data_IF_085578805857
#
_entry.id   IF_085578805857
#
_cell.length_a   1.000
_cell.length_b   1.000
_cell.length_c   1.000
_cell.angle_alpha   90.00
_cell.angle_beta   90.00
_cell.angle_gamma   90.00
#
_symmetry.space_group_name_H-M   'P 1'
#
loop_
_entity.id
_entity.type
_entity.pdbx_description
1 polymer ?
#
# COMPACT_ATOMS: atom_id res chain seq x y z
N UNK A 1 57.89 0.83 -8.42
CA UNK A 1 57.08 2.02 -7.80
C UNK A 1 56.08 1.51 -8.04
N UNK A 2 55.47 -0.18 -6.74
CA UNK A 2 54.18 -0.71 -6.33
C UNK A 2 53.37 0.42 -5.65
N UNK A 3 52.03 0.29 -6.36
CA UNK A 3 51.06 1.16 -5.76
C UNK A 3 50.35 0.05 -4.15
N UNK A 4 50.51 0.21 -3.22
CA UNK A 4 50.08 -0.27 -2.10
C UNK A 4 48.42 -0.21 -2.24
N UNK A 5 47.46 -1.10 -2.55
CA UNK A 5 46.02 -0.99 -2.69
C UNK A 5 45.59 -0.79 -1.20
N UNK A 6 44.43 0.15 -0.91
CA UNK A 6 44.26 -0.16 0.77
C UNK A 6 43.70 -1.06 0.82
N UNK A 7 43.95 -1.69 1.90
CA UNK A 7 43.09 -2.92 2.43
C UNK A 7 41.83 -2.50 3.22
N UNK A 8 40.85 -2.62 2.31
CA UNK A 8 39.57 -2.19 2.82
C UNK A 8 39.07 -3.73 3.98
N UNK A 9 39.29 -3.38 5.03
CA UNK A 9 38.55 -3.67 6.51
C UNK A 9 37.40 -4.12 6.11
N UNK A 10 36.37 -5.38 5.91
CA UNK A 10 35.28 -5.48 5.81
C UNK A 10 34.41 -4.56 7.07
N UNK A 11 33.02 -4.36 6.69
CA UNK A 11 32.62 -3.06 7.76
C UNK A 11 31.85 -4.57 8.79
N UNK A 12 32.14 -4.29 9.97
CA UNK A 12 31.73 -4.89 11.06
C UNK A 12 30.00 -4.93 11.22
N UNK A 13 29.68 -6.23 11.43
CA UNK A 13 27.96 -6.30 11.69
C UNK A 13 27.39 -5.15 12.52
N UNK A 14 28.55 -4.52 13.36
CA UNK A 14 27.97 -3.76 14.58
C UNK A 14 28.18 -2.06 13.91
N UNK A 15 29.01 -2.17 12.72
CA UNK A 15 29.12 -1.06 12.15
C UNK A 15 28.23 -0.68 11.24
N UNK A 16 27.72 -1.74 10.40
CA UNK A 16 26.16 -1.82 9.45
C UNK A 16 25.25 -1.42 9.74
N UNK A 17 24.94 -1.97 11.08
CA UNK A 17 23.37 -1.73 12.13
C UNK A 17 23.62 -0.29 12.24
N UNK A 18 24.75 0.60 12.74
CA UNK A 18 24.84 2.23 12.82
C UNK A 18 24.36 2.76 12.04
N UNK A 19 24.49 2.24 10.76
CA UNK A 19 23.87 3.56 9.41
C UNK A 19 22.32 3.24 9.66
N UNK A 20 22.22 5.12 9.47
CA UNK A 20 20.77 4.60 9.71
C UNK A 20 19.59 4.17 8.40
N UNK A 21 19.98 4.11 7.17
CA UNK A 21 19.61 4.17 5.85
C UNK A 21 19.44 1.84 6.21
N UNK A 22 20.65 1.45 6.47
CA UNK A 22 20.35 0.28 7.05
C UNK A 22 19.52 -0.56 7.92
N UNK A 23 20.16 0.63 9.21
CA UNK A 23 19.04 0.10 9.99
C UNK A 23 17.15 0.57 9.23
N UNK A 24 16.69 1.47 8.76
CA UNK A 24 15.37 1.72 8.01
C UNK A 24 15.15 0.37 7.15
N UNK A 25 16.32 0.17 6.40
CA UNK A 25 15.72 -0.91 5.58
C UNK A 25 15.83 -2.44 5.89
N UNK A 26 16.47 -2.43 7.18
CA UNK A 26 16.19 -4.22 7.81
C UNK A 26 14.78 -3.90 8.73
N UNK A 27 14.48 -2.61 9.32
CA UNK A 27 12.76 -2.80 9.85
C UNK A 27 11.97 -2.65 8.94
N UNK A 28 12.20 -2.06 8.32
CA UNK A 28 10.99 -1.72 6.99
C UNK A 28 10.63 -3.69 6.71
N UNK A 29 12.07 -3.77 5.90
CA UNK A 29 11.92 -5.20 5.47
C UNK A 29 10.93 -6.44 6.41
N UNK A 30 11.79 -6.35 7.54
CA UNK A 30 10.92 -6.85 8.65
C UNK A 30 9.94 -6.87 8.87
N UNK A 31 8.98 -6.13 9.52
CA UNK A 31 7.76 -5.39 9.45
C UNK A 31 7.05 -5.72 8.44
N UNK A 32 7.18 -5.77 7.16
CA UNK A 32 6.59 -6.04 5.85
C UNK A 32 6.56 -7.11 5.31
N UNK A 33 7.84 -8.13 5.70
CA UNK A 33 7.26 -9.54 5.69
C UNK A 33 6.61 -10.27 6.92
N UNK A 34 6.98 -9.88 8.17
CA UNK A 34 6.00 -10.00 9.05
C UNK A 34 4.22 -10.12 8.94
N UNK A 35 3.87 -8.71 7.99
CA UNK A 35 2.91 -8.11 7.66
C UNK A 35 2.22 -9.19 6.77
N UNK A 36 3.16 -9.13 5.57
CA UNK A 36 2.72 -10.14 4.61
C UNK A 36 2.38 -11.52 4.93
N UNK A 37 3.19 -12.19 6.12
CA UNK A 37 3.25 -13.64 6.39
C UNK A 37 1.89 -13.72 6.89
N UNK A 38 1.60 -12.85 7.76
CA UNK A 38 0.64 -12.72 8.67
C UNK A 38 -1.02 -12.57 7.89
N UNK A 39 -0.76 -11.77 6.75
CA UNK A 39 -2.48 -11.72 6.28
C UNK A 39 -2.17 -13.07 5.20
N UNK A 40 -1.26 -14.06 5.16
CA UNK A 40 -1.01 -15.29 4.52
C UNK A 40 -1.96 -16.09 4.93
N UNK A 41 -1.80 -16.06 6.33
CA UNK A 41 -2.85 -16.83 7.18
C UNK A 41 -3.99 -17.19 6.96
N UNK A 42 -4.57 -18.61 6.50
CA UNK A 42 -6.13 -18.55 5.93
C UNK A 42 -7.08 -17.90 7.07
N UNK A 43 -7.01 -17.93 8.40
CA UNK A 43 -7.30 -17.59 10.01
C UNK A 43 -7.32 -16.09 9.82
N UNK A 44 -6.51 -15.32 9.41
CA UNK A 44 -6.40 -14.07 9.37
C UNK A 44 -7.31 -13.37 8.29
N UNK A 45 -6.75 -13.65 6.96
CA UNK A 45 -7.08 -13.57 5.50
C UNK A 45 -9.06 -13.76 6.10
N UNK A 46 -9.32 -14.88 6.44
CA UNK A 46 -11.06 -14.74 7.11
C UNK A 46 -11.71 -14.05 7.30
N UNK A 47 -10.78 -13.91 8.55
CA UNK A 47 -10.97 -13.18 9.60
C UNK A 47 -11.10 -11.67 9.47
N UNK A 48 -10.36 -11.20 8.67
CA UNK A 48 -9.66 -9.61 8.85
C UNK A 48 -9.53 -9.35 7.32
N UNK A 49 -9.33 -9.88 5.92
CA UNK A 49 -9.02 -9.51 4.89
C UNK A 49 -9.87 -9.78 4.69
N UNK A 50 -11.55 -10.55 4.32
CA UNK A 50 -12.49 -10.75 3.65
C UNK A 50 -13.19 -10.10 4.04
N UNK A 51 -13.75 -9.32 5.81
CA UNK A 51 -14.51 -8.29 6.13
C UNK A 51 -14.27 -7.18 5.48
N UNK A 52 -12.82 -6.95 5.51
CA UNK A 52 -12.07 -5.38 4.93
C UNK A 52 -12.37 -5.31 3.64
N UNK A 53 -11.96 -6.64 2.77
CA UNK A 53 -12.29 -6.70 1.22
C UNK A 53 -13.50 -5.97 1.31
N UNK A 54 -14.77 -6.94 2.14
CA UNK A 54 -16.10 -6.79 1.79
C UNK A 54 -16.59 -5.54 2.01
N UNK A 55 -15.88 -4.71 3.26
CA UNK A 55 -16.04 -3.27 3.37
C UNK A 55 -16.04 -2.25 2.36
N UNK A 56 -14.68 -2.22 1.68
CA UNK A 56 -14.33 -1.91 0.35
C UNK A 56 -15.20 -1.91 -0.67
N UNK A 57 -15.68 -3.19 -1.06
CA UNK A 57 -16.77 -3.27 -2.05
C UNK A 57 -18.27 -2.60 -1.34
N UNK A 58 -18.44 -2.43 -0.25
CA UNK A 58 -19.62 -1.70 -0.26
C UNK A 58 -19.43 -0.27 -0.18
N UNK A 59 -17.95 0.43 0.26
CA UNK A 59 -17.90 1.51 -0.38
C UNK A 59 -17.67 2.25 -1.61
N UNK A 60 -17.04 0.96 -2.81
CA UNK A 60 -16.97 1.11 -4.06
C UNK A 60 -18.58 1.26 -4.85
N UNK A 61 -19.90 0.38 -4.27
CA UNK A 61 -20.99 0.11 -4.05
C UNK A 61 -21.71 1.29 -4.10
N UNK A 62 -21.42 1.91 -3.11
CA UNK A 62 -21.61 3.44 -2.96
C UNK A 62 -21.46 4.83 -3.86
N UNK A 63 -20.09 4.13 -4.21
CA UNK A 63 -19.80 5.26 -5.14
C UNK A 63 -20.38 5.02 -6.60
N UNK A 64 -20.37 3.77 -7.13
CA UNK A 64 -21.32 3.48 -8.35
C UNK A 64 -22.20 3.87 -8.65
N UNK A 65 -23.14 3.60 -7.09
CA UNK A 65 -24.38 4.03 -7.13
C UNK A 65 -25.18 5.26 -7.05
N UNK A 66 -24.50 6.14 -6.72
CA UNK A 66 -24.27 7.64 -6.43
C UNK A 66 -23.84 8.21 -8.13
N UNK A 67 -22.88 7.52 -9.14
CA UNK A 67 -22.93 7.60 -10.35
C UNK A 67 -23.85 6.72 -11.29
N UNK A 68 -25.18 6.45 -10.62
CA UNK A 68 -26.12 6.08 -11.69
C UNK A 68 -26.25 4.62 -12.02
N UNK A 69 -25.09 3.81 -11.74
CA UNK A 69 -25.41 2.56 -11.72
C UNK A 69 -26.07 1.69 -10.53
N UNK A 70 -27.12 0.66 -11.29
CA UNK A 70 -27.68 -0.20 -10.70
C UNK A 70 -27.08 -1.56 -10.05
N UNK A 71 -26.56 -1.34 -8.75
CA UNK A 71 -25.36 -1.78 -8.25
C UNK A 71 -26.17 -2.37 -7.21
N UNK A 72 -25.72 -3.90 -6.98
CA UNK A 72 -25.76 -4.51 -5.56
C UNK A 72 -24.49 -5.47 -5.77
N UNK A 73 -24.05 -5.36 -4.12
CA UNK A 73 -23.11 -5.55 -2.99
C UNK A 73 -23.15 -7.11 -2.67
N UNK A 74 -22.95 -8.09 -2.83
CA UNK A 74 -22.73 -9.26 -2.22
C UNK A 74 -21.61 -9.87 -1.74
N UNK A 75 -21.18 -9.17 -0.69
CA UNK A 75 -19.49 -9.88 0.17
C UNK A 75 -18.73 -9.15 -0.37
N UNK A 76 -17.83 -9.55 -1.28
CA UNK A 76 -16.94 -9.03 -2.08
C UNK A 76 -17.04 -8.45 -3.16
N UNK A 77 -18.53 -8.95 -4.07
CA UNK A 77 -19.11 -8.86 -5.44
C UNK A 77 -19.37 -7.80 -5.66
N UNK A 78 -19.18 -6.73 -6.72
CA UNK A 78 -19.94 -5.93 -7.23
C UNK A 78 -20.49 -6.50 -8.54
N UNK A 79 -21.76 -6.22 -8.49
CA UNK A 79 -22.97 -6.64 -9.73
C UNK A 79 -23.68 -5.83 -9.82
N UNK A 80 -23.84 -5.52 -11.26
CA UNK A 80 -24.86 -4.87 -12.31
C UNK A 80 -25.45 -5.40 -13.39
N UNK A 81 -26.46 -5.04 -13.65
CA UNK A 81 -27.19 -5.83 -15.19
C UNK A 81 -25.82 -5.92 -16.49
N UNK A 82 -24.75 -4.85 -16.10
CA UNK A 82 -24.11 -4.47 -17.39
C UNK A 82 -22.47 -5.38 -17.03
N UNK A 83 -22.65 -5.88 -16.28
CA UNK A 83 -20.78 -6.12 -15.46
C UNK A 83 -20.89 -6.88 -14.08
N UNK A 84 -20.20 -7.80 -13.82
CA UNK A 84 -19.97 -8.09 -12.34
C UNK A 84 -18.76 -8.55 -11.86
N UNK A 85 -17.92 -7.86 -10.92
CA UNK A 85 -16.64 -8.13 -10.38
C UNK A 85 -16.42 -8.57 -8.80
N UNK A 86 -15.54 -9.82 -8.95
CA UNK A 86 -15.36 -9.96 -7.17
C UNK A 86 -14.22 -8.82 -7.02
N UNK A 87 -13.66 -8.26 -5.89
CA UNK A 87 -12.42 -8.32 -5.39
C UNK A 87 -12.10 -8.82 -4.47
N UNK A 88 -10.83 -9.70 -5.05
CA UNK A 88 -9.77 -10.24 -4.36
C UNK A 88 -8.67 -9.26 -3.35
N UNK A 89 -7.83 -9.88 -2.70
CA UNK A 89 -6.92 -9.53 -1.74
C UNK A 89 -5.58 -9.35 -3.21
N UNK A 90 -5.33 -7.84 -3.18
CA UNK A 90 -4.75 -7.34 -4.16
C UNK A 90 -5.53 -5.79 -4.81
N UNK A 91 -6.72 -6.33 -4.72
CA UNK A 91 -7.31 -4.87 -4.97
C UNK A 91 -8.00 -4.32 -4.44
N UNK A 92 -8.07 -4.83 -3.13
CA UNK A 92 -8.81 -4.04 -1.61
C UNK A 92 -8.26 -2.92 -1.21
N UNK A 93 -6.64 -2.19 -1.99
CA UNK A 93 -5.76 -1.63 -1.48
C UNK A 93 -4.82 -2.01 -0.39
N UNK A 94 -5.07 -2.95 0.52
CA UNK A 94 -4.64 -3.58 1.99
C UNK A 94 -2.46 -3.82 1.66
N UNK A 95 -2.77 -4.07 0.67
CA UNK A 95 -0.68 -4.63 0.15
C UNK A 95 -0.38 -3.14 0.22
N UNK A 96 -0.72 -2.21 -0.34
CA UNK A 96 -0.15 -0.78 -0.32
C UNK A 96 -0.16 -0.28 0.65
N UNK A 97 -0.92 -0.28 1.48
CA UNK A 97 -1.42 0.00 2.99
C UNK A 97 -0.02 -0.80 3.73
N UNK A 98 0.40 -2.11 3.58
CA UNK A 98 0.90 -2.90 4.38
C UNK A 98 2.56 -2.04 4.38
N UNK A 99 2.83 -2.04 2.81
CA UNK A 99 4.23 -1.17 2.77
C UNK A 99 4.26 -0.10 2.84
N UNK A 100 2.76 1.16 2.78
CA UNK A 100 3.01 2.01 3.14
C UNK A 100 3.39 2.16 5.04
N UNK A 101 2.90 1.89 5.65
CA UNK A 101 2.32 1.56 7.34
C UNK A 101 4.19 0.74 7.81
N UNK A 102 4.88 0.19 7.14
CA UNK A 102 5.76 -0.67 7.31
C UNK A 102 7.08 0.62 7.04
N UNK A 103 7.18 1.31 6.11
CA UNK A 103 7.86 2.47 6.14
C UNK A 103 7.48 3.43 6.84
N UNK A 104 6.46 3.91 7.11
CA UNK A 104 6.27 5.15 8.12
C UNK A 104 6.83 4.76 9.27
N UNK A 105 6.44 2.99 10.27
CA UNK A 105 6.96 2.63 11.59
C UNK A 105 8.23 2.36 11.70
N UNK A 106 9.12 1.98 10.08
CA UNK A 106 10.78 2.12 10.06
C UNK A 106 11.06 3.38 10.03
N UNK A 107 10.59 4.67 9.57
CA UNK A 107 10.97 5.27 9.36
C UNK A 107 11.58 6.56 10.84
N UNK A 108 13.03 7.17 11.51
CA UNK A 108 12.93 7.46 12.69
C UNK A 108 12.41 9.06 12.54
N UNK A 109 10.81 8.76 13.21
CA UNK A 109 10.21 9.88 13.18
C UNK A 109 9.19 9.65 14.64
N UNK A 110 8.76 10.93 15.28
CA UNK A 110 8.26 10.74 16.67
C UNK A 110 6.98 9.87 16.26
N UNK A 111 6.10 9.13 17.20
CA UNK A 111 4.93 8.59 17.03
C UNK A 111 3.85 9.30 16.97
N UNK A 112 3.71 10.77 16.97
CA UNK A 112 2.83 11.82 16.74
C UNK A 112 2.72 12.29 15.45
N UNK A 113 3.92 12.02 14.56
CA UNK A 113 4.05 11.87 13.35
C UNK A 113 3.57 11.36 12.66
N UNK A 114 4.17 9.78 13.35
CA UNK A 114 3.99 8.31 12.62
C UNK A 114 2.23 8.17 12.39
N UNK A 115 1.35 8.40 13.52
CA UNK A 115 0.02 8.33 13.74
C UNK A 115 -1.11 9.02 12.75
N UNK A 116 0.19 10.54 12.55
CA UNK A 116 -0.89 10.96 11.63
C UNK A 116 -0.36 11.11 10.08
N UNK A 117 0.89 10.20 10.05
CA UNK A 117 1.49 9.54 8.77
C UNK A 117 0.14 8.28 8.48
N UNK A 118 0.10 7.46 9.31
CA UNK A 118 -0.57 6.69 8.99
C UNK A 118 -1.86 6.77 8.67
N UNK A 119 -2.46 7.52 9.60
CA UNK A 119 -4.34 7.80 9.54
C UNK A 119 -4.50 8.31 7.51
N UNK A 120 -3.36 9.74 8.08
CA UNK A 120 -3.90 10.24 6.29
C UNK A 120 -3.48 9.81 5.20
N UNK A 121 -2.40 8.69 5.42
CA UNK A 121 -1.63 7.95 3.96
C UNK A 121 -2.85 6.94 3.89
N UNK A 122 -3.53 6.23 4.63
CA UNK A 122 -4.51 5.21 5.16
C UNK A 122 -5.48 5.41 4.70
N UNK A 123 -6.37 6.87 4.56
CA UNK A 123 -7.33 7.95 3.94
C UNK A 123 -6.75 8.08 2.31
N UNK A 124 -5.48 8.53 2.14
CA UNK A 124 -4.94 9.04 0.47
C UNK A 124 -5.18 7.57 0.15
N UNK A 125 -4.64 6.29 0.46
CA UNK A 125 -4.45 4.75 -0.73
C UNK A 125 -5.55 4.10 -0.45
N UNK A 126 -6.86 4.70 0.36
CA UNK A 126 -8.02 4.23 0.48
C UNK A 126 -8.66 4.31 -0.97
N UNK A 127 -8.97 6.24 -0.71
CA UNK A 127 -9.19 7.06 -1.64
C UNK A 127 -9.26 6.65 -3.30
N UNK A 128 -7.75 6.54 -3.56
CA UNK A 128 -7.18 6.03 -5.04
C UNK A 128 -7.80 4.62 -4.93
N UNK A 129 -7.75 4.11 -4.12
CA UNK A 129 -8.05 2.39 -4.78
C UNK A 129 -10.00 2.16 -4.63
N UNK A 130 -10.59 3.14 -4.50
CA UNK A 130 -11.52 3.65 -4.29
C UNK A 130 -12.03 3.71 -6.06
N UNK A 131 -11.06 4.97 -6.64
CA UNK A 131 -11.34 5.52 -8.05
C UNK A 131 -10.39 4.35 -8.95
N UNK A 132 -9.53 3.22 -8.25
CA UNK A 132 -9.08 1.99 -9.24
C UNK A 132 -10.15 1.34 -9.51
N UNK A 133 -10.93 0.98 -8.29
CA UNK A 133 -12.07 -0.04 -8.23
C UNK A 133 -13.24 0.63 -9.47
N UNK A 134 -13.73 1.68 -9.25
CA UNK A 134 -14.32 2.35 -10.04
C UNK A 134 -14.25 2.79 -11.51
N UNK A 135 -13.00 2.40 -11.57
CA UNK A 135 -12.79 2.64 -13.08
C UNK A 135 -12.52 1.57 -13.44
N UNK A 136 -12.25 0.34 -12.58
CA UNK A 136 -11.86 -1.25 -13.36
C UNK A 136 -13.61 -1.42 -13.38
N UNK A 137 -14.37 -1.12 -12.96
CA UNK A 137 -15.99 -1.45 -13.38
C UNK A 137 -16.18 -0.89 -14.66
N UNK A 138 -16.17 0.32 -14.73
CA UNK A 138 -16.37 1.05 -16.07
C UNK A 138 -15.58 0.56 -17.23
N UNK A 139 -14.15 0.35 -16.80
CA UNK A 139 -12.96 -0.51 -17.97
C UNK A 139 -13.96 -1.97 -18.56
N UNK A 140 -13.72 -2.46 -17.30
CA UNK A 140 -14.96 -4.07 -17.69
C UNK A 140 -16.57 -4.21 -17.97
N UNK A 141 -17.08 -2.68 -18.03
CA UNK A 141 -18.13 -2.58 -18.79
C UNK A 141 -18.32 -2.22 -20.35
N UNK A 142 -17.15 -0.97 -21.02
CA UNK A 142 -16.68 -0.60 -22.33
C UNK A 142 -15.83 -1.14 -22.58
N UNK A 143 -14.83 -1.56 -22.08
CA UNK A 143 -13.48 -2.15 -22.67
C UNK A 143 -13.05 -3.37 -22.01
N UNK A 144 -13.70 -4.58 -22.20
CA UNK A 144 -13.64 -5.47 -21.11
C UNK A 144 -12.67 -6.29 -21.54
N UNK A 145 -11.65 -6.27 -22.98
CA UNK A 145 -10.74 -6.59 -23.77
C UNK A 145 -9.23 -6.46 -22.68
N UNK A 146 -9.48 -5.14 -21.82
CA UNK A 146 -8.48 -4.28 -21.59
C UNK A 146 -8.63 -4.99 -19.94
N UNK A 147 -9.34 -5.07 -19.62
CA UNK A 147 -9.48 -5.02 -17.92
C UNK A 147 -8.66 -5.97 -17.19
N UNK A 148 -8.14 -7.16 -17.47
CA UNK A 148 -6.73 -7.42 -16.82
C UNK A 148 -5.73 -7.01 -17.03
N UNK A 149 -5.40 -6.11 -18.23
CA UNK A 149 -4.15 -6.02 -18.68
C UNK A 149 -4.09 -4.28 -17.73
N UNK A 150 -5.44 -3.51 -17.54
CA UNK A 150 -5.86 -2.31 -16.84
C UNK A 150 -5.43 -2.21 -15.27
N UNK A 151 -5.88 -4.11 -14.71
CA UNK A 151 -5.69 -4.27 -13.46
C UNK A 151 -4.60 -4.38 -13.19
N UNK A 152 -3.48 -5.36 -14.03
CA UNK A 152 -2.20 -6.03 -13.28
C UNK A 152 -1.33 -5.04 -13.90
N UNK A 153 -1.51 -4.28 -14.93
CA UNK A 153 -0.11 -3.31 -15.58
C UNK A 153 -0.28 -2.05 -14.97
N UNK A 154 -1.21 -1.49 -15.31
CA UNK A 154 -1.90 0.36 -15.06
C UNK A 154 -1.96 0.41 -13.71
N UNK A 155 -3.59 0.08 -12.79
CA UNK A 155 -4.05 0.20 -11.45
C UNK A 155 -2.56 -0.69 -10.72
N UNK A 156 -2.15 -1.46 -10.91
CA UNK A 156 -1.34 -1.76 -9.70
C UNK A 156 -0.13 -1.63 -9.37
N UNK A 157 0.94 -0.62 -10.91
CA UNK A 157 1.87 0.28 -10.36
C UNK A 157 1.85 1.60 -10.35
N UNK A 158 0.54 2.36 -10.62
CA UNK A 158 -0.43 3.36 -10.37
C UNK A 158 -0.65 3.65 -8.65
N UNK A 159 -1.45 2.55 -8.08
CA UNK A 159 -1.48 2.34 -6.75
C UNK A 159 0.10 2.04 -5.94
N UNK A 160 0.87 1.44 -6.57
CA UNK A 160 1.84 1.21 -5.46
C UNK A 160 3.13 2.51 -5.82
N UNK A 161 2.83 3.13 -7.15
CA UNK A 161 3.68 3.92 -6.72
C UNK A 161 3.32 5.45 -6.18
N UNK A 162 1.88 5.47 -5.89
CA UNK A 162 0.82 6.38 -5.21
C UNK A 162 1.43 6.46 -3.68
N UNK A 163 1.61 5.09 -3.13
CA UNK A 163 1.79 4.62 -1.99
C UNK A 163 3.44 4.80 -1.22
N UNK A 164 4.30 4.66 -2.35
CA UNK A 164 5.58 4.81 -1.70
C UNK A 164 5.91 6.67 -2.13
N UNK A 165 5.26 7.64 -3.57
CA UNK A 165 5.33 8.73 -3.25
C UNK A 165 4.70 9.20 -1.77
N UNK A 166 3.50 8.78 -1.54
CA UNK A 166 2.51 9.32 -0.50
C UNK A 166 3.80 9.21 1.25
N UNK A 167 4.60 7.76 0.91
CA UNK A 167 5.59 7.84 2.02
C UNK A 167 6.81 8.56 1.77
N UNK A 168 6.98 9.04 0.67
CA UNK A 168 8.59 9.72 0.37
C UNK A 168 7.78 11.07 1.13
N UNK A 169 6.97 11.87 0.82
CA UNK A 169 6.08 13.41 0.92
C UNK A 169 5.99 13.36 2.13
N UNK A 170 5.83 12.13 3.20
CA UNK A 170 5.32 12.11 4.31
C UNK A 170 6.39 12.44 5.30
N UNK A 171 7.70 11.37 4.94
CA UNK A 171 9.12 11.28 5.36
C UNK A 171 10.13 12.38 4.78
N UNK A 172 9.61 13.17 4.19
CA UNK A 172 10.30 14.48 4.11
C UNK A 172 9.89 15.49 4.79
N UNK A 173 8.72 15.47 5.18
CA UNK A 173 8.18 16.64 5.68
C UNK A 173 8.21 16.02 7.16
N UNK A 174 8.16 14.82 7.55
CA UNK A 174 8.86 14.42 9.05
C UNK A 174 10.17 14.60 9.14
N UNK A 175 11.12 14.71 8.41
CA UNK A 175 12.32 14.67 8.63
C UNK A 175 12.29 16.68 9.21
N UNK A 176 12.51 17.25 7.82
CA UNK A 176 12.12 18.42 7.89
C UNK A 176 11.43 19.33 9.72
N UNK A 177 10.33 18.58 10.09
CA UNK A 177 9.84 18.97 11.31
C UNK A 177 10.71 18.10 12.38
N UNK A 178 11.82 17.41 12.00
CA UNK A 178 12.74 17.07 13.20
C UNK A 178 13.90 17.96 13.25
N UNK A 179 14.59 18.35 12.15
CA UNK A 179 15.43 19.30 12.14
C UNK A 179 15.46 20.71 12.68
N UNK A 180 13.71 21.01 12.84
CA UNK A 180 13.66 22.19 13.39
C UNK A 180 13.49 22.02 14.62
N UNK A 181 13.42 21.05 15.30
CA UNK A 181 13.11 20.50 16.76
C UNK A 181 14.56 20.03 17.69
N UNK A 182 15.53 20.57 16.93
CA UNK A 182 17.11 21.00 17.38
C UNK A 182 17.65 21.78 17.25
#
# INVERSE_FOLDING_TARGET
>A
MTTQEPYHVPPTLRGLWQRPDTRFLVLFLSILLAAFTTIAFQTVNDAVVIPYTSFVARMAGVVLGLLGEDITVAGCELRSPRFAVTIYNGCNGLITSLIFISGVLAFPASWRAKVIGIVGGLLAIQAINLVRIVSLFYIGVFLPDYFDESHILIWQSLVILAGVGLWIVWARAAAAARGTAR
#
